data_IF_018953121610
#
_entry.id   IF_018953121610
#
_cell.length_a   1.000
_cell.length_b   1.000
_cell.length_c   1.000
_cell.angle_alpha   90.00
_cell.angle_beta   90.00
_cell.angle_gamma   90.00
#
_symmetry.space_group_name_H-M   'P 1'
#
loop_
_entity.id
_entity.type
_entity.pdbx_description
1 polymer ?
#
# COMPACT_ATOMS: atom_id res chain seq x y z
N UNK A 1 -1.33 -7.43 22.32
CA UNK A 1 -0.10 -6.69 21.51
C UNK A 1 -0.74 -6.40 19.90
N UNK A 2 -0.42 -5.11 19.67
CA UNK A 2 -1.47 -4.49 18.40
C UNK A 2 -0.11 -5.19 17.35
N UNK A 3 -0.77 -5.05 16.28
CA UNK A 3 -0.24 -5.11 14.64
C UNK A 3 -0.67 -3.65 14.40
N UNK A 4 0.63 -3.10 13.57
CA UNK A 4 -0.09 -1.80 13.20
C UNK A 4 -1.04 -2.41 12.07
N UNK A 5 -1.78 -1.47 11.61
CA UNK A 5 -2.04 -1.40 10.54
C UNK A 5 -1.70 -1.30 9.37
N UNK A 6 -1.98 -1.96 8.33
CA UNK A 6 -1.72 -2.02 6.96
C UNK A 6 -2.61 -1.30 6.19
N UNK A 7 -2.35 -0.47 5.29
CA UNK A 7 -3.14 -0.02 4.36
C UNK A 7 -2.27 -0.01 3.02
N UNK A 8 -2.73 -0.26 1.77
CA UNK A 8 -2.07 0.01 0.47
C UNK A 8 -2.74 0.61 -0.63
N UNK A 9 -2.19 1.41 -1.09
CA UNK A 9 -3.20 2.00 -2.48
C UNK A 9 -1.92 1.41 -4.01
N UNK A 10 -3.45 1.02 -4.52
CA UNK A 10 -2.82 -0.21 -5.69
C UNK A 10 -3.24 0.03 -6.73
N UNK A 11 -2.64 -0.63 -7.79
CA UNK A 11 -3.65 -0.26 -9.18
C UNK A 11 -3.93 -1.86 -9.95
N UNK A 12 -5.01 -2.21 -10.43
CA UNK A 12 -5.21 -3.67 -10.47
C UNK A 12 -4.46 -3.90 -12.05
N UNK A 13 -3.74 -3.39 -12.49
CA UNK A 13 -2.59 -3.73 -13.70
C UNK A 13 -1.24 -3.47 -13.25
N UNK A 14 -1.12 -3.02 -12.26
CA UNK A 14 0.29 -2.47 -11.66
C UNK A 14 0.96 -4.05 -11.30
N UNK A 15 2.32 -4.20 -12.03
CA UNK A 15 2.92 -5.89 -11.33
C UNK A 15 3.61 -5.18 -10.08
N UNK A 16 4.16 -4.59 -9.82
CA UNK A 16 4.92 -3.65 -8.33
C UNK A 16 3.34 -3.77 -7.54
N UNK A 17 2.71 -3.56 -7.86
CA UNK A 17 1.20 -3.58 -6.77
C UNK A 17 1.06 -5.24 -6.62
N UNK A 18 1.05 -5.82 -7.69
CA UNK A 18 1.07 -7.54 -7.39
C UNK A 18 1.99 -8.24 -6.57
N UNK A 19 3.71 -7.70 -6.57
CA UNK A 19 4.15 -7.99 -6.17
C UNK A 19 4.28 -7.73 -4.72
N UNK A 20 3.94 -6.75 -4.24
CA UNK A 20 3.38 -6.28 -2.62
C UNK A 20 2.19 -7.32 -2.30
N UNK A 21 1.75 -7.29 -2.84
CA UNK A 21 0.30 -8.16 -2.43
C UNK A 21 1.07 -9.54 -1.97
N UNK A 22 1.27 -9.88 -2.88
CA UNK A 22 2.31 -11.49 -2.80
C UNK A 22 2.88 -11.65 -1.71
N UNK A 23 3.76 -10.48 -1.12
CA UNK A 23 4.94 -10.31 -0.42
C UNK A 23 3.75 -10.53 1.26
N UNK A 24 2.81 -9.85 1.07
CA UNK A 24 2.53 -8.78 2.61
C UNK A 24 1.25 -10.98 2.46
N UNK A 25 0.91 -11.47 1.63
CA UNK A 25 0.17 -12.44 2.15
C UNK A 25 1.18 -13.71 2.01
N UNK A 26 2.54 -14.02 1.96
CA UNK A 26 3.80 -14.53 2.36
C UNK A 26 4.09 -14.32 3.77
N UNK A 27 4.02 -13.00 3.54
CA UNK A 27 4.05 -12.72 5.62
C UNK A 27 3.27 -13.26 6.17
N UNK A 28 1.85 -13.66 6.12
CA UNK A 28 0.84 -13.83 6.40
C UNK A 28 0.20 -12.55 7.13
N UNK A 29 0.02 -11.72 6.79
CA UNK A 29 0.14 -10.18 7.73
C UNK A 29 -1.63 -10.01 7.09
N UNK A 30 -1.92 -9.34 7.59
CA UNK A 30 -3.56 -8.91 7.09
C UNK A 30 -3.29 -7.41 6.58
N UNK A 31 -4.16 -7.15 5.36
CA UNK A 31 -3.67 -5.38 4.79
C UNK A 31 -5.19 -5.35 4.41
N UNK A 32 -5.26 -4.20 4.38
CA UNK A 32 -6.60 -3.64 3.31
C UNK A 32 -5.82 -3.23 2.46
N UNK A 33 -6.16 -2.99 0.72
CA UNK A 33 -5.98 -2.80 -0.23
C UNK A 33 -6.89 -1.96 -1.32
N UNK A 34 -6.52 -0.97 -1.73
CA UNK A 34 -7.84 -0.33 -2.59
C UNK A 34 -7.04 -0.35 -3.99
N UNK A 35 -7.71 -0.83 -5.19
CA UNK A 35 -7.42 -0.55 -6.17
C UNK A 35 -8.13 0.94 -6.84
N UNK A 36 -6.97 1.36 -6.63
CA UNK A 36 -7.86 3.16 -7.18
C UNK A 36 -8.46 3.33 -8.85
N UNK A 37 -7.54 2.28 -9.49
CA UNK A 37 -8.11 2.57 -10.92
C UNK A 37 -9.62 2.35 -10.62
N UNK A 38 -9.73 1.39 -10.07
CA UNK A 38 -11.50 0.32 -10.28
C UNK A 38 -12.51 1.52 -9.47
N UNK A 39 -11.73 2.75 -9.11
CA UNK A 39 -12.68 3.61 -8.32
C UNK A 39 -12.99 4.66 -9.23
N UNK A 40 -14.45 5.02 -9.14
CA UNK A 40 -15.01 6.15 -10.13
C UNK A 40 -15.43 7.11 -9.49
N UNK A 41 -15.73 8.38 -9.97
CA UNK A 41 -15.89 9.60 -9.69
C UNK A 41 -15.60 10.45 -8.13
N UNK A 42 -16.54 10.34 -7.39
CA UNK A 42 -16.03 11.15 -6.25
C UNK A 42 -15.03 10.35 -4.96
N UNK A 43 -14.94 9.13 -4.93
CA UNK A 43 -14.62 8.16 -4.79
C UNK A 43 -13.25 8.17 -4.93
N UNK A 44 -12.64 8.10 -6.37
CA UNK A 44 -11.69 7.93 -7.07
C UNK A 44 -10.93 9.20 -6.48
N UNK A 45 -11.08 10.31 -6.47
CA UNK A 45 -10.89 11.80 -6.29
C UNK A 45 -10.68 11.58 -4.67
N UNK A 46 -11.69 11.61 -3.86
CA UNK A 46 -11.18 11.26 -2.58
C UNK A 46 -10.17 10.59 -1.98
N UNK A 47 -9.95 9.34 -2.49
CA UNK A 47 -8.38 8.80 -2.12
C UNK A 47 -7.44 8.89 -3.29
N UNK A 48 -7.46 9.53 -4.05
CA UNK A 48 -6.67 10.24 -4.52
C UNK A 48 -5.87 11.03 -4.16
N UNK A 49 -7.09 12.05 -2.96
CA UNK A 49 -6.26 13.14 -2.25
C UNK A 49 -5.75 11.98 -1.15
N UNK A 50 -6.70 11.34 -0.25
CA UNK A 50 -5.94 10.78 0.47
C UNK A 50 -4.38 10.13 0.02
N UNK A 51 -4.32 9.54 -0.81
CA UNK A 51 -2.78 8.86 -1.17
C UNK A 51 -1.37 10.30 -1.74
N UNK A 52 -2.18 11.53 -1.89
CA UNK A 52 -1.01 12.93 -2.01
C UNK A 52 -0.66 13.10 -0.66
N UNK A 53 -1.55 13.44 0.35
CA UNK A 53 -1.02 13.40 1.61
C UNK A 53 0.40 12.16 2.18
N UNK A 54 -0.23 11.14 1.83
CA UNK A 54 0.90 10.80 2.21
C UNK A 54 2.08 10.17 1.26
N UNK A 55 1.82 10.98 -0.46
CA UNK A 55 2.97 10.38 -1.06
C UNK A 55 2.53 11.59 -2.34
N UNK A 56 3.13 12.67 -2.08
CA UNK A 56 2.73 13.74 -3.18
C UNK A 56 3.00 13.27 -4.71
N UNK A 57 3.56 12.38 -5.23
CA UNK A 57 4.20 12.04 -6.37
C UNK A 57 2.57 11.14 -6.76
N UNK A 58 2.03 10.79 -5.86
CA UNK A 58 0.55 9.79 -6.14
C UNK A 58 1.24 8.49 -7.32
N UNK A 59 2.03 8.08 -7.04
CA UNK A 59 3.45 6.86 -7.02
C UNK A 59 2.19 5.34 -6.92
N UNK A 60 1.85 4.28 -7.48
CA UNK A 60 1.73 3.63 -6.86
C UNK A 60 2.81 1.95 -6.82
N UNK A 61 2.75 1.21 -5.93
CA UNK A 61 1.92 0.89 -4.69
C UNK A 61 2.45 2.21 -3.68
N UNK A 62 1.71 2.80 -2.79
CA UNK A 62 2.12 3.61 -1.68
C UNK A 62 1.64 2.37 -0.79
N UNK A 63 2.36 2.41 0.05
CA UNK A 63 1.99 1.67 1.71
C UNK A 63 2.24 2.00 2.88
N UNK A 64 0.89 2.12 3.59
CA UNK A 64 1.10 2.56 5.04
C UNK A 64 1.31 1.82 6.14
N UNK A 65 2.00 1.26 6.78
CA UNK A 65 2.09 0.22 8.01
C UNK A 65 2.49 0.83 9.19
N UNK A 66 1.33 1.16 9.91
CA UNK A 66 1.31 1.80 10.70
C UNK A 66 1.99 3.45 10.65
N UNK A 67 2.68 4.04 11.33
CA UNK A 67 3.59 5.11 10.92
C UNK A 67 4.58 5.65 9.46
N UNK A 68 4.91 4.41 9.22
CA UNK A 68 5.33 4.41 7.86
C UNK A 68 5.20 4.29 6.53
N UNK A 69 5.48 5.30 5.39
CA UNK A 69 4.86 5.13 4.30
C UNK A 69 6.15 4.55 3.48
N UNK A 70 6.26 3.35 2.82
CA UNK A 70 6.76 3.01 1.59
C UNK A 70 6.06 2.89 0.31
N UNK A 71 6.78 3.82 -0.54
CA UNK A 71 6.30 4.14 -2.11
C UNK A 71 7.25 3.25 -2.93
N UNK A 72 6.35 1.84 -3.72
CA UNK A 72 7.02 1.37 -4.54
C UNK A 72 7.17 0.07 -4.03
N UNK A 73 7.86 -1.49 -5.00
CA UNK A 73 7.82 -2.51 -4.22
C UNK A 73 9.69 -2.08 -3.80
N UNK A 74 9.42 -2.26 -2.65
CA UNK A 74 10.71 -1.91 -1.36
C UNK A 74 10.64 -3.62 -0.16
N UNK A 75 11.04 -4.44 -1.03
CA UNK A 75 11.07 -5.88 -0.46
C UNK A 75 11.42 -5.86 1.04
N UNK A 76 12.93 -4.82 1.39
CA UNK A 76 13.61 -4.64 2.40
C UNK A 76 12.72 -4.14 3.70
N UNK A 77 12.66 -2.96 3.02
CA UNK A 77 11.48 -2.09 3.87
C UNK A 77 10.39 -2.34 4.32
N UNK A 78 9.63 -3.19 3.48
CA UNK A 78 8.44 -3.58 4.00
C UNK A 78 8.74 -4.65 4.88
N UNK A 79 9.34 -5.30 4.82
CA UNK A 79 9.76 -6.46 5.89
C UNK A 79 10.36 -6.20 7.32
N UNK A 80 11.43 -4.71 6.95
CA UNK A 80 11.63 -4.16 8.34
C UNK A 80 10.65 -3.19 8.82
N UNK A 81 9.34 -2.99 8.10
CA UNK A 81 8.64 -2.31 8.56
C UNK A 81 7.37 -2.80 9.62
N UNK A 82 7.19 -4.21 8.99
CA UNK A 82 6.72 -5.82 9.44
C UNK A 82 7.20 -6.44 10.90
N UNK A 83 8.57 -5.75 10.85
CA UNK A 83 9.17 -6.64 11.74
C UNK A 83 9.94 -7.68 11.69
N UNK A 84 10.03 -7.99 10.32
CA UNK A 84 10.11 -9.36 10.30
C UNK A 84 11.40 -9.90 9.68
N UNK A 85 12.60 -8.46 9.12
CA UNK A 85 13.72 -8.32 8.99
C UNK A 85 14.90 -7.85 10.23
#
# INVERSE_FOLDING_TARGET
MTQDSIKMYSLSTCSHCKSVKKLLDECTVKYEFTDVDLLKGKERSAILEDVKKFNPNCSFPTIIIGEKIIVGYKEKEIKEALGLA
#
